data_IF_898134821904
#
_entry.id   IF_898134821904
#
_cell.length_a   1.000
_cell.length_b   1.000
_cell.length_c   1.000
_cell.angle_alpha   90.00
_cell.angle_beta   90.00
_cell.angle_gamma   90.00
#
_symmetry.space_group_name_H-M   'P 1'
#
loop_
_entity.id
_entity.type
_entity.pdbx_description
1 polymer ?
#
# COMPACT_ATOMS: atom_id res chain seq x y z
N UNK A 1 12.04 -23.83 -13.15
CA UNK A 1 11.68 -22.31 -13.38
C UNK A 1 10.21 -22.74 -13.14
N UNK A 2 9.29 -21.55 -12.43
CA UNK A 2 8.09 -21.35 -11.96
C UNK A 2 7.10 -21.09 -13.17
N UNK A 3 5.77 -22.10 -13.40
CA UNK A 3 5.23 -21.41 -14.81
C UNK A 3 3.50 -20.59 -14.60
N UNK A 4 3.73 -19.98 -13.42
CA UNK A 4 3.15 -19.38 -12.96
C UNK A 4 4.05 -17.51 -13.16
N UNK A 5 2.80 -16.79 -14.18
CA UNK A 5 3.42 -15.72 -14.89
C UNK A 5 2.77 -14.54 -14.37
N UNK A 6 2.92 -12.99 -13.68
CA UNK A 6 2.11 -12.66 -13.44
C UNK A 6 1.30 -11.90 -14.59
N UNK A 7 0.38 -11.25 -14.31
CA UNK A 7 -0.66 -10.79 -15.28
C UNK A 7 -1.20 -11.71 -16.68
N UNK A 8 -1.26 -12.96 -16.17
CA UNK A 8 -2.34 -14.04 -17.29
C UNK A 8 -2.88 -14.03 -16.48
N UNK A 9 -4.23 -14.45 -17.63
CA UNK A 9 -5.62 -15.57 -17.16
C UNK A 9 -4.97 -16.83 -16.43
N UNK A 10 -4.98 -16.87 -14.44
CA UNK A 10 -5.01 -17.86 -13.68
C UNK A 10 -6.53 -18.20 -13.51
N UNK A 11 -6.49 -19.33 -13.07
CA UNK A 11 -8.02 -19.90 -12.57
C UNK A 11 -7.55 -19.75 -11.34
N UNK A 12 -8.66 -19.14 -10.69
CA UNK A 12 -9.07 -18.88 -9.21
C UNK A 12 -9.77 -20.11 -8.66
N UNK A 13 -9.53 -20.62 -8.11
CA UNK A 13 -10.60 -21.83 -7.22
C UNK A 13 -10.39 -21.82 -6.36
N UNK A 14 -11.46 -21.11 -5.47
CA UNK A 14 -11.65 -21.40 -4.18
C UNK A 14 -12.15 -22.77 -3.48
N UNK A 15 -11.48 -23.18 -2.53
CA UNK A 15 -11.30 -24.60 -1.93
C UNK A 15 -11.66 -23.77 -0.56
N UNK A 16 -12.14 -25.31 -0.11
CA UNK A 16 -12.94 -25.05 1.29
C UNK A 16 -12.01 -26.50 2.13
N UNK A 17 -10.55 -26.41 2.81
CA UNK A 17 -10.20 -27.33 3.03
C UNK A 17 -10.46 -27.76 4.76
N UNK A 18 -10.77 -28.74 4.92
CA UNK A 18 -11.01 -29.44 6.72
C UNK A 18 -9.70 -29.65 7.25
N UNK A 19 -8.75 -29.27 7.15
CA UNK A 19 -7.38 -30.01 8.07
C UNK A 19 -7.43 -30.38 9.96
N UNK A 20 -6.76 -31.54 9.74
CA UNK A 20 -6.90 -31.91 11.14
C UNK A 20 -6.37 -31.04 12.05
N UNK A 21 -7.31 -31.02 13.68
CA UNK A 21 -6.90 -30.18 14.18
C UNK A 21 -5.20 -30.39 15.45
N UNK A 22 -4.97 -31.34 14.80
CA UNK A 22 -3.45 -31.92 15.24
C UNK A 22 -2.10 -31.01 14.65
N UNK A 23 -2.56 -30.23 13.00
CA UNK A 23 -1.67 -29.46 11.96
C UNK A 23 -1.71 -28.13 12.99
N UNK A 24 -0.71 -27.42 13.12
CA UNK A 24 -1.15 -26.21 13.83
C UNK A 24 -0.16 -24.74 13.12
N UNK A 25 0.98 -26.33 12.50
CA UNK A 25 1.56 -25.17 11.72
C UNK A 25 1.50 -24.90 10.32
N UNK A 26 1.38 -23.53 9.50
CA UNK A 26 0.72 -23.40 8.18
C UNK A 26 1.72 -23.74 6.75
N UNK A 27 3.19 -23.66 7.61
CA UNK A 27 4.31 -23.86 6.61
C UNK A 27 3.97 -25.50 6.51
N UNK A 28 4.06 -26.39 7.46
CA UNK A 28 3.81 -27.81 7.10
C UNK A 28 2.00 -28.44 6.23
N UNK A 29 1.10 -27.54 6.23
CA UNK A 29 0.07 -27.18 5.63
C UNK A 29 0.65 -27.25 4.02
N UNK A 30 1.11 -25.54 3.68
CA UNK A 30 1.32 -25.69 2.66
C UNK A 30 1.88 -26.57 1.93
N UNK A 31 2.94 -26.95 2.61
CA UNK A 31 4.19 -28.14 1.67
C UNK A 31 3.62 -29.46 1.85
N UNK A 32 2.88 -29.62 2.55
CA UNK A 32 1.68 -30.88 2.32
C UNK A 32 0.81 -30.58 1.27
N UNK A 33 -0.12 -29.25 0.86
CA UNK A 33 -0.84 -29.96 -0.15
C UNK A 33 -0.27 -29.47 -1.61
N UNK A 34 1.09 -28.71 -1.70
CA UNK A 34 2.05 -28.84 -3.13
C UNK A 34 2.33 -30.43 -2.86
N UNK A 35 3.16 -31.18 -1.94
CA UNK A 35 3.49 -32.72 -2.07
C UNK A 35 1.58 -33.69 -2.82
N UNK A 36 0.83 -33.27 -1.97
CA UNK A 36 -0.42 -33.88 -2.06
C UNK A 36 -0.76 -33.72 -3.88
N UNK A 37 -0.98 -32.69 -4.06
CA UNK A 37 -1.35 -32.13 -5.72
C UNK A 37 -0.18 -32.41 -6.57
N UNK A 38 1.21 -32.33 -6.44
CA UNK A 38 2.31 -32.75 -7.27
C UNK A 38 2.02 -34.03 -7.59
N UNK A 39 1.41 -34.91 -7.09
CA UNK A 39 1.18 -36.71 -6.96
C UNK A 39 0.47 -36.05 -8.28
N UNK A 40 -0.70 -35.27 -8.53
CA UNK A 40 -1.69 -35.24 -9.31
C UNK A 40 -1.90 -34.73 -10.48
N UNK A 41 -0.81 -33.78 -10.51
CA UNK A 41 -1.06 -32.48 -11.87
C UNK A 41 0.77 -32.84 -12.49
N UNK A 42 1.64 -32.43 -11.68
CA UNK A 42 2.78 -33.05 -12.64
C UNK A 42 3.97 -32.31 -11.16
N UNK A 43 5.07 -32.76 -11.36
CA UNK A 43 6.35 -32.48 -10.70
C UNK A 43 7.03 -31.05 -10.42
N UNK A 44 6.40 -30.39 -11.63
CA UNK A 44 6.56 -28.85 -11.60
C UNK A 44 5.25 -28.20 -10.94
N UNK A 45 4.29 -28.61 -10.44
CA UNK A 45 3.26 -28.15 -9.71
C UNK A 45 3.66 -27.51 -8.84
N UNK A 46 3.65 -25.45 -8.04
CA UNK A 46 3.83 -25.21 -6.97
C UNK A 46 2.59 -24.19 -7.18
N UNK A 47 1.85 -24.24 -5.96
CA UNK A 47 0.58 -22.84 -5.93
C UNK A 47 0.94 -22.40 -4.55
N UNK A 48 0.69 -21.27 -4.48
CA UNK A 48 0.61 -20.30 -3.27
C UNK A 48 -0.77 -20.40 -2.12
N UNK A 49 -0.69 -20.39 -1.02
CA UNK A 49 -1.65 -20.78 -0.38
C UNK A 49 -2.01 -19.43 0.33
N UNK A 50 -3.56 -18.85 1.06
CA UNK A 50 -3.97 -18.22 1.56
C UNK A 50 -4.48 -18.58 2.66
N UNK A 51 -4.99 -18.68 3.98
CA UNK A 51 -5.01 -19.35 4.50
C UNK A 51 -6.06 -18.41 5.63
N UNK A 52 -7.39 -18.15 5.20
CA UNK A 52 -8.25 -17.18 6.12
C UNK A 52 -8.55 -17.87 7.03
N UNK A 53 -8.15 -17.99 8.25
CA UNK A 53 -8.88 -18.66 9.75
C UNK A 53 -9.93 -17.48 10.20
N UNK A 54 -10.87 -17.86 11.15
CA UNK A 54 -11.50 -17.13 11.49
C UNK A 54 -11.26 -15.62 12.01
N UNK A 55 -10.00 -16.26 12.78
CA UNK A 55 -9.62 -14.06 13.04
C UNK A 55 -8.69 -13.28 12.56
N UNK A 56 -8.73 -13.35 11.27
CA UNK A 56 -8.85 -12.55 10.17
C UNK A 56 -7.66 -11.56 10.37
N UNK A 57 -6.32 -11.80 9.84
CA UNK A 57 -5.13 -11.08 9.18
C UNK A 57 -5.40 -11.39 7.94
N UNK A 58 -5.57 -10.31 6.76
CA UNK A 58 -5.54 -10.24 5.60
C UNK A 58 -4.15 -9.30 5.21
N UNK A 59 -3.34 -9.98 4.33
CA UNK A 59 -2.29 -9.27 3.80
C UNK A 59 -2.29 -9.28 2.02
N UNK A 60 -2.27 -8.19 0.98
CA UNK A 60 -2.08 -7.84 -0.13
C UNK A 60 -0.85 -7.72 -0.96
N UNK A 61 -0.80 -8.08 -2.04
CA UNK A 61 0.45 -8.29 -2.94
C UNK A 61 -0.27 -7.19 -4.02
N UNK A 62 1.32 -7.22 -4.68
CA UNK A 62 1.67 -6.18 -5.97
C UNK A 62 1.76 -7.18 -7.46
N UNK A 63 1.69 -6.25 -8.57
CA UNK A 63 1.49 -6.72 -9.61
C UNK A 63 2.46 -7.73 -10.58
N UNK A 64 3.64 -7.65 -10.59
CA UNK A 64 4.76 -8.54 -10.70
C UNK A 64 5.37 -9.74 -9.81
N UNK A 65 5.24 -10.61 -9.10
CA UNK A 65 5.67 -11.31 -8.19
C UNK A 65 6.74 -12.40 -8.22
N UNK A 66 7.63 -12.59 -7.19
CA UNK A 66 8.32 -13.97 -7.23
C UNK A 66 8.47 -14.70 -6.02
N UNK A 67 8.69 -16.10 -5.32
CA UNK A 67 8.21 -16.65 -4.53
C UNK A 67 8.56 -16.02 -3.00
N UNK A 68 7.73 -15.38 -2.19
CA UNK A 68 7.76 -14.71 -1.01
C UNK A 68 7.14 -13.04 -1.50
N UNK A 69 7.03 -12.88 -2.74
CA UNK A 69 6.08 -11.35 -3.20
C UNK A 69 4.94 -11.47 -2.87
N UNK A 70 4.24 -12.34 -2.52
CA UNK A 70 3.00 -11.98 -2.65
C UNK A 70 2.52 -11.52 -1.18
N UNK A 71 3.24 -11.17 -0.01
CA UNK A 71 3.47 -10.12 0.86
C UNK A 71 4.05 -8.78 1.33
N UNK A 72 3.95 -8.46 -0.65
CA UNK A 72 4.76 -7.07 -0.59
C UNK A 72 4.72 -5.97 0.31
N UNK A 73 5.77 -5.75 0.87
CA UNK A 73 6.52 -4.93 2.53
C UNK A 73 5.63 -3.38 1.50
N UNK A 74 5.04 -2.60 2.29
CA UNK A 74 4.63 -1.16 2.04
C UNK A 74 6.14 -0.44 2.00
N UNK A 75 6.95 -0.52 1.50
CA UNK A 75 7.67 0.53 1.02
C UNK A 75 7.18 1.83 1.46
N UNK A 76 7.85 2.95 2.18
CA UNK A 76 6.92 4.09 2.14
C UNK A 76 7.15 4.84 1.40
N UNK A 77 6.40 5.99 1.10
CA UNK A 77 6.86 7.29 0.25
C UNK A 77 8.23 7.93 0.21
N UNK A 78 8.20 8.30 1.08
CA UNK A 78 9.56 8.78 1.93
C UNK A 78 10.66 8.42 2.28
N UNK A 79 10.80 7.21 2.32
CA UNK A 79 11.82 6.37 2.30
C UNK A 79 12.58 6.16 0.78
N UNK A 80 11.26 6.24 -0.33
CA UNK A 80 12.28 6.85 -1.88
C UNK A 80 12.71 7.88 -1.83
N UNK A 81 12.06 8.96 -1.62
CA UNK A 81 12.51 10.53 -1.66
C UNK A 81 13.69 10.76 -0.95
N UNK A 82 14.06 9.58 0.64
CA UNK A 82 15.28 10.29 1.57
C UNK A 82 15.66 8.96 1.57
N UNK A 83 16.07 8.19 0.86
CA UNK A 83 17.28 6.79 0.48
C UNK A 83 17.86 6.12 1.34
N UNK A 84 18.55 7.40 2.89
CA UNK A 84 18.93 7.31 4.16
C UNK A 84 18.65 6.99 5.21
N UNK A 85 17.11 6.76 4.97
CA UNK A 85 16.39 6.15 6.17
C UNK A 85 16.88 4.85 6.51
N UNK A 86 18.16 4.90 7.17
CA UNK A 86 18.21 3.22 7.67
C UNK A 86 17.71 2.97 8.96
N UNK A 87 17.14 1.74 8.48
CA UNK A 87 16.39 1.55 9.87
C UNK A 87 16.69 1.11 11.12
N UNK A 88 15.73 1.19 12.18
CA UNK A 88 15.90 1.24 13.54
C UNK A 88 14.08 0.89 13.99
N UNK A 89 13.82 -0.06 14.16
CA UNK A 89 12.14 0.05 15.13
C UNK A 89 11.24 0.69 14.30
N UNK A 90 11.11 0.58 13.14
CA UNK A 90 10.14 1.52 12.77
C UNK A 90 8.30 0.96 12.00
N UNK A 91 7.65 1.40 11.82
CA UNK A 91 6.24 1.71 11.72
C UNK A 91 5.93 2.59 10.53
N UNK A 92 4.86 1.64 10.06
CA UNK A 92 4.20 2.30 8.74
C UNK A 92 2.92 2.91 9.30
N UNK A 93 2.41 4.07 8.43
CA UNK A 93 1.29 4.87 9.28
C UNK A 93 1.05 5.24 7.45
N UNK A 94 -0.66 5.26 7.02
CA UNK A 94 -1.18 5.53 6.06
C UNK A 94 -2.38 7.03 5.84
N UNK A 95 -1.35 7.81 5.35
CA UNK A 95 -1.88 9.16 5.48
C UNK A 95 -2.80 9.44 4.40
N UNK A 96 -3.66 10.35 4.59
CA UNK A 96 -5.16 11.05 3.59
C UNK A 96 -4.79 12.33 3.52
N UNK A 97 -4.27 13.10 2.64
CA UNK A 97 -4.22 14.45 2.48
C UNK A 97 -4.82 15.08 1.49
N UNK A 98 -5.28 16.38 1.82
CA UNK A 98 -5.71 17.24 0.97
C UNK A 98 -4.78 18.38 0.81
N UNK A 99 -4.60 18.82 -0.53
CA UNK A 99 -3.53 19.64 -0.61
C UNK A 99 -4.30 21.26 -1.21
N UNK A 100 -4.34 22.58 -0.95
CA UNK A 100 -5.28 23.35 -1.96
C UNK A 100 -3.60 24.36 -2.32
N UNK A 101 -4.48 25.28 -3.24
CA UNK A 101 -3.56 26.52 -3.15
C UNK A 101 -3.12 27.17 -2.65
N UNK A 102 -4.04 27.41 -1.68
CA UNK A 102 -4.06 27.98 -0.07
C UNK A 102 -4.17 27.72 1.02
N UNK A 103 -3.87 26.27 1.23
CA UNK A 103 -4.44 25.14 2.90
C UNK A 103 -4.02 24.06 1.96
N UNK A 104 -3.49 23.05 3.28
CA UNK A 104 -3.07 21.91 3.29
C UNK A 104 -3.65 21.39 4.84
N UNK A 105 -4.12 19.96 4.62
CA UNK A 105 -4.29 19.73 6.00
C UNK A 105 -4.07 17.81 5.55
N UNK A 106 -4.17 17.01 6.49
CA UNK A 106 -4.45 15.49 6.51
C UNK A 106 -4.22 15.32 7.66
N UNK A 107 -5.09 13.95 7.69
CA UNK A 107 -4.94 12.74 8.58
C UNK A 107 -4.09 11.47 8.36
N UNK A 108 -3.63 10.39 9.49
CA UNK A 108 -3.20 9.60 9.36
C UNK A 108 -3.84 8.47 10.48
N UNK A 109 -3.36 6.98 9.75
CA UNK A 109 -4.07 5.68 10.07
C UNK A 109 -3.31 5.09 10.40
N UNK A 110 -3.46 3.96 11.48
CA UNK A 110 -2.44 2.79 11.36
C UNK A 110 -2.47 1.48 10.91
N UNK A 111 -3.39 1.82 9.89
CA UNK A 111 -3.93 0.64 9.59
C UNK A 111 -4.65 1.22 7.60
N UNK A 112 -4.37 0.78 6.46
CA UNK A 112 -4.56 1.16 5.04
C UNK A 112 -5.84 1.25 5.02
N UNK A 113 -7.04 0.21 5.31
CA UNK A 113 -8.02 -0.02 4.88
C UNK A 113 -9.17 1.33 5.88
N UNK A 114 -8.88 1.93 7.00
CA UNK A 114 -9.74 2.96 7.04
C UNK A 114 -9.10 4.37 6.50
N UNK A 115 -7.90 4.04 6.32
CA UNK A 115 -7.70 5.54 5.62
C UNK A 115 -7.98 5.42 4.09
N UNK A 116 -7.63 4.13 3.24
CA UNK A 116 -8.25 3.85 2.00
C UNK A 116 -9.71 4.40 2.00
N UNK A 117 -10.77 4.02 2.87
CA UNK A 117 -11.91 4.40 2.74
C UNK A 117 -12.52 5.91 3.08
N UNK A 118 -11.45 6.44 4.03
CA UNK A 118 -11.33 7.74 4.11
C UNK A 118 -11.51 8.56 2.60
N UNK A 119 -9.94 8.16 1.97
CA UNK A 119 -9.84 8.63 1.04
C UNK A 119 -11.04 8.67 -0.25
N UNK A 120 -11.24 7.22 -0.85
CA UNK A 120 -12.49 7.42 -1.48
C UNK A 120 -13.51 7.97 -1.29
N UNK A 121 -13.85 8.22 0.26
CA UNK A 121 -15.38 9.28 0.72
C UNK A 121 -14.96 10.65 0.53
N UNK A 122 -13.40 10.96 0.63
CA UNK A 122 -13.38 12.55 0.56
C UNK A 122 -13.09 12.85 -0.96
N UNK A 123 -12.80 11.97 -2.20
CA UNK A 123 -12.87 12.65 -3.31
C UNK A 123 -13.97 13.28 -3.99
N UNK A 124 -15.59 12.54 -3.09
CA UNK A 124 -16.45 13.14 -3.62
C UNK A 124 -16.48 14.81 -3.01
N UNK A 125 -15.93 14.91 -2.18
CA UNK A 125 -15.52 16.82 -1.42
C UNK A 125 -15.19 17.12 -2.08
N UNK A 126 -13.48 16.96 -2.63
CA UNK A 126 -13.01 17.28 -3.93
C UNK A 126 -13.61 17.54 -4.92
N UNK A 127 -13.93 17.02 -5.39
CA UNK A 127 -15.01 17.19 -6.88
C UNK A 127 -15.92 18.41 -6.98
N UNK A 128 -15.99 19.37 -5.93
CA UNK A 128 -16.71 20.32 -5.67
C UNK A 128 -15.97 21.66 -5.57
N UNK A 129 -14.60 21.24 -5.33
CA UNK A 129 -13.64 22.58 -4.97
C UNK A 129 -12.62 22.23 -6.15
N UNK A 130 -12.64 23.52 -6.94
CA UNK A 130 -11.85 23.88 -7.80
C UNK A 130 -10.37 24.17 -7.35
N UNK A 131 -9.10 23.86 -7.70
CA UNK A 131 -8.05 23.54 -7.47
C UNK A 131 -6.97 23.17 -5.92
N UNK A 132 -8.06 21.93 -5.60
CA UNK A 132 -7.96 20.81 -4.62
C UNK A 132 -7.03 19.72 -4.94
N UNK A 133 -6.41 18.97 -4.64
CA UNK A 133 -6.13 17.60 -4.53
C UNK A 133 -5.83 16.74 -3.13
N UNK A 134 -6.02 15.65 -3.48
CA UNK A 134 -6.09 14.82 -2.59
C UNK A 134 -4.68 13.71 -2.79
N UNK A 135 -3.99 12.99 -1.90
CA UNK A 135 -3.02 12.34 -2.08
C UNK A 135 -3.24 11.29 -0.74
N UNK A 136 -3.16 9.65 -0.84
CA UNK A 136 -2.88 9.08 -0.54
C UNK A 136 -1.64 8.26 -0.47
N UNK A 137 -0.90 7.69 0.73
CA UNK A 137 -0.02 7.29 0.63
C UNK A 137 0.31 6.69 2.35
N UNK A 138 1.51 5.77 2.25
CA UNK A 138 2.12 5.08 3.17
C UNK A 138 3.52 5.74 3.41
N UNK A 139 3.68 6.47 4.68
CA UNK A 139 4.33 6.82 5.11
C UNK A 139 5.57 6.01 6.57
N UNK A 140 6.74 6.08 6.63
CA UNK A 140 7.41 5.12 7.74
C UNK A 140 7.96 5.99 8.88
N UNK A 141 7.66 5.74 10.01
CA UNK A 141 8.26 6.76 11.18
C UNK A 141 8.65 5.77 12.21
N UNK A 142 9.60 6.10 12.93
CA UNK A 142 10.12 5.66 14.25
C UNK A 142 9.00 4.69 15.51
N UNK A 143 8.88 3.72 15.37
CA UNK A 143 8.01 3.02 16.09
C UNK A 143 7.52 3.63 17.39
N UNK A 144 9.02 4.05 18.48
CA UNK A 144 8.87 4.79 19.38
C UNK A 144 8.03 6.02 19.27
N UNK A 145 7.73 6.45 18.66
CA UNK A 145 6.71 8.07 18.61
C UNK A 145 5.69 8.02 18.36
N UNK A 146 4.91 8.66 19.24
CA UNK A 146 3.76 8.91 19.93
C UNK A 146 3.02 9.34 18.87
N UNK A 147 1.45 9.55 19.27
CA UNK A 147 0.68 10.20 17.94
C UNK A 147 0.95 11.49 17.64
N UNK A 148 0.90 12.59 18.48
CA UNK A 148 1.31 13.96 17.97
C UNK A 148 2.64 14.26 17.60
N UNK A 149 3.77 13.50 17.80
CA UNK A 149 4.82 13.32 16.96
C UNK A 149 4.81 12.80 15.87
N UNK A 150 3.94 11.54 15.37
CA UNK A 150 3.73 10.91 14.18
C UNK A 150 3.33 12.03 13.30
N UNK A 151 2.00 13.04 13.97
CA UNK A 151 1.47 13.83 13.11
C UNK A 151 2.23 15.23 12.77
N UNK A 152 3.57 15.47 13.39
CA UNK A 152 4.21 16.79 13.31
C UNK A 152 5.72 16.00 12.36
N UNK A 153 5.61 14.78 12.17
CA UNK A 153 6.85 14.61 10.99
C UNK A 153 6.10 14.30 9.79
N UNK A 154 4.20 13.64 9.67
CA UNK A 154 3.53 14.02 8.86
C UNK A 154 3.86 15.30 8.16
N UNK A 155 3.18 16.01 9.16
CA UNK A 155 3.35 17.81 8.85
C UNK A 155 4.23 18.35 7.91
N UNK A 156 4.92 18.09 8.72
CA UNK A 156 6.50 18.38 7.87
C UNK A 156 6.77 18.04 6.30
N UNK A 157 6.50 16.64 6.84
CA UNK A 157 7.33 15.77 5.12
C UNK A 157 6.12 16.57 4.01
N UNK A 158 4.88 16.57 4.76
CA UNK A 158 3.49 17.02 3.25
C UNK A 158 3.91 18.30 3.09
N UNK A 159 4.04 19.25 3.92
CA UNK A 159 4.13 20.61 3.36
C UNK A 159 5.53 20.93 2.50
N UNK A 160 6.68 20.02 2.80
CA UNK A 160 7.53 19.96 2.77
C UNK A 160 8.04 19.98 0.36
N UNK A 161 6.73 18.44 0.32
CA UNK A 161 7.00 17.88 -0.14
C UNK A 161 5.65 17.62 -1.33
N UNK A 162 4.25 18.06 -0.68
CA UNK A 162 3.01 17.95 -1.46
C UNK A 162 2.87 18.19 -2.70
N UNK A 163 3.90 19.38 -3.34
CA UNK A 163 3.68 20.55 -4.74
C UNK A 163 4.78 19.68 -4.88
N UNK A 164 5.71 19.09 -4.71
CA UNK A 164 6.85 18.63 -5.46
C UNK A 164 6.44 17.40 -6.61
N UNK A 165 6.89 17.54 -7.98
CA UNK A 165 7.14 16.72 -8.56
C UNK A 165 7.45 15.01 -8.48
N UNK A 166 8.27 14.84 -7.95
CA UNK A 166 8.80 13.91 -6.96
C UNK A 166 8.31 13.21 -6.58
N UNK A 167 7.45 14.05 -5.71
CA UNK A 167 6.14 12.97 -4.59
C UNK A 167 5.00 12.80 -5.45
N UNK A 168 4.58 13.77 -6.21
CA UNK A 168 2.79 13.80 -7.21
C UNK A 168 3.17 12.61 -8.22
N UNK A 169 4.37 12.78 -8.64
CA UNK A 169 4.85 10.94 -9.50
C UNK A 169 5.49 9.62 -9.16
N UNK A 170 4.97 9.62 -7.84
CA UNK A 170 5.83 8.43 -7.14
C UNK A 170 4.33 7.50 -7.45
N UNK A 171 4.75 6.15 -7.93
CA UNK A 171 4.20 4.84 -8.16
C UNK A 171 3.00 4.75 -6.61
N UNK A 172 3.32 4.96 -5.28
CA UNK A 172 3.43 4.81 -3.96
C UNK A 172 2.53 5.86 -3.68
N UNK A 173 2.00 7.02 -4.71
CA UNK A 173 0.97 7.71 -4.28
C UNK A 173 -0.50 7.60 -4.95
N UNK A 174 -0.95 7.44 -4.98
CA UNK A 174 -2.67 7.56 -5.34
C UNK A 174 -3.05 8.95 -4.85
N UNK A 175 -2.42 10.38 -6.40
CA UNK A 175 -3.56 11.34 -6.71
C UNK A 175 -4.90 11.92 -7.44
N UNK A 176 -5.56 12.35 -7.08
CA UNK A 176 -6.86 12.65 -7.12
C UNK A 176 -7.21 14.64 -7.18
N UNK A 177 -7.99 14.96 -7.95
CA UNK A 177 -8.38 14.66 -8.98
C UNK A 177 -7.62 15.00 -10.54
N UNK A 178 -6.49 15.48 -10.03
CA UNK A 178 -5.43 15.96 -11.10
C UNK A 178 -4.16 14.86 -10.99
N UNK A 179 -4.06 15.09 -12.05
CA UNK A 179 -2.31 14.04 -12.32
C UNK A 179 -1.45 15.10 -12.12
N UNK A 180 -0.45 14.57 -12.12
CA UNK A 180 0.97 15.49 -11.65
C UNK A 180 1.57 16.44 -12.08
N UNK A 181 0.90 15.93 -13.55
CA UNK A 181 1.20 17.40 -14.19
C UNK A 181 0.33 18.57 -14.54
N UNK A 182 -0.97 18.12 -14.26
CA UNK A 182 -2.36 18.62 -13.90
C UNK A 182 -2.04 19.51 -12.76
N UNK A 183 -1.42 19.61 -11.95
CA UNK A 183 -1.02 19.46 -10.53
C UNK A 183 -0.18 20.96 -10.88
N UNK A 184 0.89 20.20 -11.26
CA UNK A 184 2.05 21.40 -11.19
C UNK A 184 1.81 22.59 -12.47
N UNK A 185 0.94 22.12 -13.40
CA UNK A 185 0.43 23.17 -14.08
C UNK A 185 -0.49 24.15 -13.10
N UNK A 186 -1.10 23.57 -12.21
CA UNK A 186 -2.22 25.03 -11.82
C UNK A 186 -1.25 25.52 -10.62
N UNK A 187 -0.50 24.89 -9.99
CA UNK A 187 0.49 25.79 -8.66
C UNK A 187 1.26 26.73 -9.58
N UNK A 188 1.51 26.60 -10.95
CA UNK A 188 2.30 27.45 -11.98
C UNK A 188 1.76 28.27 -12.00
N UNK A 189 0.23 28.32 -12.55
CA UNK A 189 -0.40 29.80 -12.65
C UNK A 189 -0.89 30.40 -11.47
N UNK A 190 -1.03 29.53 -10.35
CA UNK A 190 -1.46 30.60 -9.38
C UNK A 190 -0.12 31.03 -8.81
N UNK A 191 1.12 30.60 -8.78
CA UNK A 191 2.09 31.47 -8.32
C UNK A 191 2.69 32.84 -8.99
N UNK A 192 1.75 32.75 -10.38
CA UNK A 192 2.22 33.77 -11.60
C UNK A 192 0.87 34.72 -10.91
N UNK A 193 0.49 34.67 -10.12
CA UNK A 193 -1.10 36.00 -9.78
C UNK A 193 -0.11 36.70 -8.58
#
# INVERSE_FOLDING_TARGET
>A
MHNITPNKEHLIVPVTLAIHSSITDIDEVADGLNELLRGSVDANFIADYKFISKDNELRVASSDVEEGELFSEHVAINTQIHPNSQGGNTKIVWVVATDSLSSTSFDWYPNELPARKQYENDKSFVMKVSNTQQHFFAFEVDASLSPDEVTDEVDAFYDEHCRSKAFNMSKLVDCYPFTADGWDYLVKDYDRV
#
